data_IF_880273120169
#
_entry.id   IF_880273120169
#
_cell.length_a   1.000
_cell.length_b   1.000
_cell.length_c   1.000
_cell.angle_alpha   90.00
_cell.angle_beta   90.00
_cell.angle_gamma   90.00
#
_symmetry.space_group_name_H-M   'P 1'
#
loop_
_entity.id
_entity.type
_entity.pdbx_description
1 polymer ?
#
# COMPACT_ATOMS: atom_id res chain seq x y z
N UNK A 1 -8.20 23.50 -16.25
CA UNK A 1 -8.93 22.17 -15.69
C UNK A 1 -8.08 21.29 -14.89
N UNK A 2 -8.38 21.43 -13.32
CA UNK A 2 -7.99 20.61 -12.55
C UNK A 2 -7.59 18.91 -13.12
N UNK A 3 -6.49 18.40 -12.75
CA UNK A 3 -6.39 17.45 -13.98
C UNK A 3 -6.34 16.64 -12.49
N UNK A 4 -7.25 15.25 -12.60
CA UNK A 4 -7.19 14.18 -12.00
C UNK A 4 -6.44 12.99 -11.83
N UNK A 5 -5.72 13.28 -10.78
CA UNK A 5 -4.51 11.54 -10.66
C UNK A 5 -5.41 10.44 -9.82
N UNK A 6 -4.55 9.58 -10.84
CA UNK A 6 -5.01 8.34 -10.60
C UNK A 6 -3.53 7.46 -9.08
N UNK A 7 -4.13 7.51 -8.24
CA UNK A 7 -3.19 6.64 -7.15
C UNK A 7 -3.34 5.27 -6.57
N UNK A 8 -2.50 4.10 -7.08
CA UNK A 8 -2.41 3.13 -6.40
C UNK A 8 -1.69 3.22 -5.12
N UNK A 9 -2.42 2.93 -4.09
CA UNK A 9 -2.39 2.93 -2.54
C UNK A 9 -1.73 1.14 -2.37
N UNK A 10 -0.69 1.05 -2.54
CA UNK A 10 -0.55 0.21 -2.52
C UNK A 10 0.24 -0.27 -0.50
N UNK A 11 -0.20 -1.81 -0.11
CA UNK A 11 0.26 -2.34 0.85
C UNK A 11 2.16 -2.21 1.14
N UNK A 12 2.73 -2.45 0.14
CA UNK A 12 4.01 -2.20 0.66
C UNK A 12 4.48 -0.89 -0.72
N UNK A 13 3.85 -0.90 -2.09
CA UNK A 13 4.68 0.10 -2.53
C UNK A 13 3.14 0.94 -3.13
N UNK A 14 3.54 2.07 -3.26
CA UNK A 14 2.41 2.72 -3.95
C UNK A 14 2.82 3.83 -5.30
N UNK A 15 2.05 4.08 -5.93
CA UNK A 15 2.43 4.96 -7.28
C UNK A 15 1.30 6.00 -7.73
N UNK A 16 1.61 6.96 -8.82
CA UNK A 16 0.80 8.24 -8.67
C UNK A 16 0.73 8.19 -11.04
N UNK A 17 -0.45 8.30 -10.92
CA UNK A 17 -0.59 8.42 -12.92
C UNK A 17 -1.16 9.49 -12.88
N UNK A 18 -1.07 9.94 -13.77
CA UNK A 18 -2.40 11.00 -14.50
C UNK A 18 -2.55 10.80 -16.19
N UNK A 19 -3.48 11.27 -16.92
CA UNK A 19 -3.64 10.96 -18.15
C UNK A 19 -3.01 12.56 -18.85
N UNK A 20 -2.03 12.25 -19.92
CA UNK A 20 -1.81 13.01 -20.81
C UNK A 20 -1.35 12.54 -22.27
N UNK A 21 -2.22 13.82 -22.92
CA UNK A 21 -2.63 13.36 -24.31
C UNK A 21 -3.55 11.93 -24.65
N UNK A 22 -4.65 11.74 -23.90
CA UNK A 22 -5.30 10.28 -23.59
C UNK A 22 -4.59 8.96 -22.98
N UNK A 23 -3.18 9.07 -22.45
CA UNK A 23 -2.68 7.76 -22.51
C UNK A 23 -2.17 8.40 -20.95
N UNK A 24 -2.51 6.83 -20.39
CA UNK A 24 -2.03 6.48 -18.89
C UNK A 24 -0.69 7.03 -18.92
N UNK A 25 -0.25 7.75 -17.65
CA UNK A 25 1.52 8.06 -17.35
C UNK A 25 1.56 7.65 -16.38
N UNK A 26 2.62 6.99 -15.37
CA UNK A 26 2.75 6.76 -14.30
C UNK A 26 4.10 8.10 -14.08
N UNK A 27 4.07 8.86 -12.85
CA UNK A 27 4.79 10.07 -12.56
C UNK A 27 6.00 9.42 -11.77
N UNK A 28 7.22 9.44 -12.34
CA UNK A 28 8.46 9.24 -10.90
C UNK A 28 8.23 10.06 -9.39
N UNK A 29 8.66 9.51 -8.85
CA UNK A 29 8.94 10.51 -7.64
C UNK A 29 10.37 11.26 -7.54
N UNK A 30 10.35 11.73 -6.79
CA UNK A 30 11.72 12.62 -6.38
C UNK A 30 13.12 12.00 -6.52
N UNK A 31 12.94 10.63 -6.19
CA UNK A 31 14.08 9.45 -6.16
C UNK A 31 14.60 9.02 -7.35
N UNK A 32 13.85 9.47 -8.63
CA UNK A 32 13.64 8.96 -9.72
C UNK A 32 12.77 7.17 -9.64
N UNK A 33 12.10 6.87 -9.01
CA UNK A 33 11.53 5.80 -9.48
C UNK A 33 9.88 5.85 -9.63
N UNK A 34 9.55 4.84 -10.35
CA UNK A 34 7.68 5.34 -10.11
C UNK A 34 7.11 4.44 -9.46
N UNK A 35 7.58 3.68 -8.32
CA UNK A 35 7.31 3.45 -7.37
C UNK A 35 7.83 3.88 -5.91
N UNK A 36 6.67 4.39 -4.97
CA UNK A 36 7.23 4.51 -3.24
C UNK A 36 6.28 3.73 -3.02
N UNK A 37 7.88 3.50 -1.62
CA UNK A 37 7.23 2.61 -0.50
C UNK A 37 6.20 3.26 0.32
N UNK A 38 5.75 2.21 0.65
CA UNK A 38 4.56 2.58 1.63
C UNK A 38 4.57 2.63 3.00
N UNK A 39 5.92 3.40 3.50
CA UNK A 39 6.65 3.26 4.41
C UNK A 39 6.57 4.75 4.38
N UNK A 40 6.46 5.03 6.44
CA UNK A 40 6.46 6.07 6.80
C UNK A 40 7.20 6.25 8.16
N UNK A 41 8.45 7.32 8.60
CA UNK A 41 8.91 7.06 9.69
C UNK A 41 9.03 8.43 10.29
N UNK A 42 8.97 8.43 11.57
CA UNK A 42 8.48 9.65 11.92
C UNK A 42 10.19 9.99 13.17
N UNK A 43 10.78 10.92 12.78
CA UNK A 43 11.99 11.12 13.09
C UNK A 43 11.76 11.95 14.37
N UNK A 44 13.12 12.73 14.99
CA UNK A 44 13.28 13.72 16.02
C UNK A 44 12.35 15.04 15.62
N UNK A 45 13.06 15.47 13.90
CA UNK A 45 12.68 17.09 13.40
C UNK A 45 11.47 16.60 12.62
N UNK A 46 11.10 15.24 11.65
CA UNK A 46 10.46 15.41 10.62
C UNK A 46 9.57 14.39 10.63
N UNK A 47 8.89 13.94 9.25
CA UNK A 47 8.04 12.63 8.45
C UNK A 47 8.52 12.53 7.81
N UNK A 48 9.02 11.23 7.19
CA UNK A 48 9.49 10.98 5.92
C UNK A 48 8.86 10.21 5.32
N UNK A 49 8.79 9.96 3.95
CA UNK A 49 8.02 9.11 3.13
C UNK A 49 8.78 8.73 2.11
N UNK A 50 8.60 7.28 1.94
CA UNK A 50 8.93 6.51 0.63
C UNK A 50 10.20 5.77 0.94
N UNK A 51 11.52 5.53 -0.21
CA UNK A 51 12.85 5.03 0.26
C UNK A 51 13.21 5.43 1.43
N UNK A 52 13.59 6.63 1.71
CA UNK A 52 14.14 7.38 2.98
C UNK A 52 13.55 6.91 4.15
N UNK A 53 12.46 6.64 4.52
CA UNK A 53 11.86 5.60 5.39
C UNK A 53 12.05 4.72 5.84
N UNK A 54 12.13 3.85 4.16
CA UNK A 54 12.51 2.19 4.41
C UNK A 54 13.76 2.40 4.98
N UNK A 55 14.43 2.96 4.86
CA UNK A 55 15.79 3.21 5.04
C UNK A 55 16.08 3.21 7.07
N UNK A 56 14.94 3.74 7.60
CA UNK A 56 15.39 4.32 8.69
C UNK A 56 14.71 3.22 9.15
N UNK A 57 13.92 1.97 8.60
CA UNK A 57 13.56 1.16 9.53
C UNK A 57 14.94 0.27 10.12
N UNK A 58 15.80 0.23 9.61
CA UNK A 58 17.31 -0.66 10.53
C UNK A 58 17.55 0.19 11.53
N UNK A 59 17.48 1.76 11.84
CA UNK A 59 17.89 2.64 13.32
C UNK A 59 16.62 2.83 13.98
N UNK A 60 15.62 3.02 13.65
CA UNK A 60 14.58 3.70 14.04
C UNK A 60 13.40 2.93 13.95
N UNK A 61 13.25 1.76 14.31
CA UNK A 61 12.40 0.51 13.55
C UNK A 61 10.88 0.45 14.47
N UNK A 62 10.73 1.05 15.65
CA UNK A 62 9.14 1.33 16.33
C UNK A 62 8.68 2.56 15.79
N UNK A 63 9.42 4.02 15.43
CA UNK A 63 8.60 4.98 14.65
C UNK A 63 8.96 4.77 13.01
N UNK A 64 9.26 3.54 12.47
CA UNK A 64 8.91 3.37 11.13
C UNK A 64 7.79 2.43 10.66
N UNK A 65 6.96 2.98 10.15
CA UNK A 65 5.63 2.36 10.27
C UNK A 65 5.91 1.84 8.81
N UNK A 66 5.31 0.25 8.22
CA UNK A 66 4.65 0.02 6.98
C UNK A 66 3.37 -0.64 6.75
N UNK A 67 3.37 -1.47 5.95
CA UNK A 67 1.93 -2.62 5.58
C UNK A 67 0.57 -1.80 6.20
N UNK A 68 0.65 -0.63 6.64
CA UNK A 68 -0.42 0.16 7.24
C UNK A 68 -1.78 -0.25 6.73
N UNK A 69 -2.22 0.00 5.12
CA UNK A 69 -2.82 -0.48 4.87
C UNK A 69 -4.26 -2.25 5.74
N UNK A 70 -2.76 -2.89 5.81
CA UNK A 70 -3.73 -3.79 6.42
C UNK A 70 -4.43 -3.70 7.68
N UNK A 71 -4.28 -2.38 8.16
CA UNK A 71 -4.95 -1.91 9.63
C UNK A 71 -6.35 -0.48 9.45
N UNK A 72 -6.00 -0.21 7.94
CA UNK A 72 -7.22 0.90 7.66
C UNK A 72 -8.34 0.37 7.94
N UNK A 73 -9.23 1.55 8.68
CA UNK A 73 -10.83 1.01 8.92
C UNK A 73 -11.25 -0.38 9.51
N UNK A 74 -9.86 -0.96 10.00
CA UNK A 74 -10.18 -2.29 10.92
C UNK A 74 -10.31 -2.37 12.51
N UNK A 75 -10.71 -3.15 12.87
CA UNK A 75 -11.31 -3.27 14.70
C UNK A 75 -9.71 -4.31 14.65
N UNK A 76 -9.43 -3.70 16.27
CA UNK A 76 -8.27 -4.36 17.04
C UNK A 76 -8.90 -6.04 17.05
N UNK A 77 -8.61 -6.61 16.67
CA UNK A 77 -9.07 -7.65 16.56
C UNK A 77 -7.87 -9.28 16.41
N UNK A 78 -8.22 -10.26 16.57
CA UNK A 78 -7.91 -11.39 16.90
C UNK A 78 -6.09 -11.18 16.02
N UNK A 79 -6.53 -11.36 14.59
CA UNK A 79 -5.87 -10.93 13.20
C UNK A 79 -4.95 -9.69 13.45
N UNK A 80 -5.43 -8.76 14.13
CA UNK A 80 -4.90 -7.38 14.16
C UNK A 80 -3.60 -7.74 15.39
N UNK A 81 -4.29 -8.50 16.45
CA UNK A 81 -2.79 -9.05 17.46
C UNK A 81 -2.31 -9.86 17.13
N UNK A 82 -2.04 -10.42 16.02
CA UNK A 82 -1.17 -11.50 16.05
C UNK A 82 -0.19 -10.45 15.12
N UNK A 83 -0.54 -9.18 14.13
CA UNK A 83 0.20 -8.94 13.17
C UNK A 83 1.07 -7.59 14.12
N UNK A 84 0.93 -7.21 14.99
CA UNK A 84 1.18 -6.83 15.96
C UNK A 84 2.06 -7.25 17.03
N UNK A 85 2.33 -8.58 16.99
CA UNK A 85 3.31 -9.47 17.93
C UNK A 85 4.43 -9.31 16.57
N UNK A 86 3.94 -9.19 15.24
CA UNK A 86 5.24 -9.26 14.63
C UNK A 86 5.82 -7.78 14.04
N UNK A 87 5.36 -6.76 14.32
CA UNK A 87 5.98 -5.85 14.11
C UNK A 87 6.47 -5.06 15.18
N UNK A 88 7.56 -4.25 14.52
CA UNK A 88 8.54 -3.05 15.64
C UNK A 88 7.95 -2.35 16.22
N UNK A 89 6.78 -1.85 16.00
CA UNK A 89 5.99 -0.57 15.71
C UNK A 89 4.46 -0.95 16.84
N UNK A 90 4.45 0.01 17.89
CA UNK A 90 3.37 -0.71 18.57
C UNK A 90 1.28 -0.30 17.94
N UNK A 91 1.30 -1.49 17.85
CA UNK A 91 -0.88 -1.15 17.34
C UNK A 91 -1.38 -1.45 18.24
N UNK A 92 -2.02 -0.52 18.87
CA UNK A 92 -3.08 -0.59 19.58
C UNK A 92 -4.57 -0.32 19.93
N UNK A 93 -5.09 -0.79 20.74
CA UNK A 93 -6.95 -0.33 20.72
C UNK A 93 -6.95 0.57 20.90
N UNK A 94 -8.28 1.56 19.78
CA UNK A 94 -8.51 2.88 20.01
C UNK A 94 -9.50 2.44 21.28
N UNK A 95 -10.29 3.80 21.66
CA UNK A 95 -11.40 3.74 22.44
C UNK A 95 -12.46 3.70 22.09
N UNK A 96 -12.92 3.69 20.64
CA UNK A 96 -13.47 3.37 19.42
C UNK A 96 -13.48 1.80 18.97
N UNK A 97 -12.39 1.10 19.84
CA UNK A 97 -12.16 -0.26 19.24
C UNK A 97 -11.49 -0.94 18.06
N UNK A 98 -11.02 0.15 17.19
CA UNK A 98 -10.38 0.51 15.84
C UNK A 98 -8.89 0.28 16.27
N UNK A 99 -8.30 -0.22 15.17
CA UNK A 99 -6.69 -0.84 14.89
C UNK A 99 -5.68 0.37 14.67
N UNK A 100 -5.38 1.46 15.63
CA UNK A 100 -4.53 2.51 15.70
C UNK A 100 -2.90 2.19 15.89
N UNK A 101 -2.25 2.91 15.85
CA UNK A 101 -0.67 3.23 15.82
C UNK A 101 -0.09 3.73 16.98
N UNK A 102 0.89 3.66 17.87
CA UNK A 102 1.21 4.44 18.89
C UNK A 102 2.71 4.81 18.55
N UNK A 103 3.24 6.15 17.86
CA UNK A 103 4.15 6.83 17.53
C UNK A 103 4.44 7.76 18.56
N UNK A 104 5.93 7.57 19.56
CA UNK A 104 6.76 8.28 19.88
C UNK A 104 5.39 9.14 21.51
N UNK A 105 4.45 8.27 21.49
CA UNK A 105 3.48 8.60 22.76
C UNK A 105 2.18 9.11 21.83
N UNK A 106 2.21 9.55 20.64
CA UNK A 106 1.04 9.81 20.21
C UNK A 106 0.51 8.55 19.53
N UNK A 107 -1.24 8.71 19.51
CA UNK A 107 -2.47 7.89 18.51
C UNK A 107 -2.56 8.05 17.54
N UNK A 108 -2.11 7.37 16.65
CA UNK A 108 -2.68 7.83 15.14
C UNK A 108 -3.20 7.14 14.54
N UNK A 109 -4.26 6.97 13.91
CA UNK A 109 -4.95 6.46 13.06
C UNK A 109 -4.40 5.87 11.96
N UNK A 110 -4.69 4.74 11.64
CA UNK A 110 -4.10 4.50 10.45
C UNK A 110 -4.44 4.96 9.09
N UNK A 111 -5.43 5.75 8.57
CA UNK A 111 -5.77 6.91 7.46
C UNK A 111 -5.09 8.27 7.84
N UNK A 112 -4.39 8.89 8.59
CA UNK A 112 -3.58 9.48 9.17
C UNK A 112 -2.32 9.21 8.47
N UNK A 113 -1.57 7.84 8.80
CA UNK A 113 -0.37 7.51 8.33
C UNK A 113 -0.47 7.30 6.78
N UNK A 114 -1.55 6.59 6.40
CA UNK A 114 -1.63 6.61 4.99
C UNK A 114 -1.95 8.15 3.99
N UNK A 115 -2.11 8.69 4.89
CA UNK A 115 -2.58 10.21 4.38
C UNK A 115 -0.82 10.94 3.73
N UNK A 116 0.02 10.23 4.70
CA UNK A 116 1.16 10.85 4.24
C UNK A 116 2.01 10.11 2.77
N UNK A 117 1.68 9.37 2.98
CA UNK A 117 1.84 8.69 1.78
C UNK A 117 1.02 8.70 0.39
N UNK A 118 -0.08 9.25 0.58
CA UNK A 118 -0.65 10.13 -0.07
C UNK A 118 -0.18 11.42 -0.32
N UNK A 119 0.17 12.63 0.66
CA UNK A 119 1.00 13.79 0.46
C UNK A 119 2.08 13.30 -0.75
N UNK A 120 2.83 12.30 -0.35
CA UNK A 120 4.09 12.23 -1.42
C UNK A 120 3.49 12.15 -2.77
N UNK A 121 2.45 11.12 -2.99
CA UNK A 121 1.87 10.97 -4.35
C UNK A 121 1.35 11.87 -4.87
N UNK A 122 0.54 12.84 -4.15
CA UNK A 122 0.44 14.21 -4.42
C UNK A 122 1.55 15.25 -5.00
N UNK A 123 2.11 15.62 -3.77
CA UNK A 123 3.08 16.24 -4.21
C UNK A 123 4.04 15.78 -5.92
N UNK A 124 4.73 14.60 -5.62
CA UNK A 124 5.44 14.01 -6.92
C UNK A 124 3.96 14.30 -8.22
N UNK A 125 2.93 14.23 -8.17
CA UNK A 125 2.21 15.05 -9.54
C UNK A 125 2.37 16.67 -9.42
N UNK A 126 2.07 17.50 -8.47
CA UNK A 126 2.32 18.60 -8.66
C UNK A 126 3.50 19.35 -8.99
N UNK A 127 4.40 18.46 -8.57
CA UNK A 127 5.99 18.57 -9.11
C UNK A 127 6.42 18.41 -10.55
N UNK A 128 5.96 17.36 -10.63
CA UNK A 128 5.69 17.21 -12.63
C UNK A 128 4.77 18.18 -13.29
N UNK A 129 3.67 18.14 -12.86
CA UNK A 129 3.15 19.01 -13.75
C UNK A 129 2.96 20.62 -13.23
N UNK A 130 3.68 20.67 -12.34
CA UNK A 130 3.98 22.41 -12.38
C UNK A 130 2.63 23.44 -11.43
N UNK A 131 1.54 22.78 -11.12
CA UNK A 131 0.61 23.35 -10.55
C UNK A 131 0.07 22.62 -9.22
N UNK A 132 -0.82 22.67 -8.58
CA UNK A 132 -1.64 22.30 -7.37
C UNK A 132 -2.27 21.04 -8.03
N UNK A 133 -2.88 19.90 -6.98
CA UNK A 133 -3.59 19.27 -7.25
C UNK A 133 -4.57 18.81 -6.78
N UNK A 134 -5.92 18.74 -7.06
CA UNK A 134 -6.76 18.64 -5.95
C UNK A 134 -7.82 17.35 -5.96
N UNK A 135 -7.36 16.44 -7.11
CA UNK A 135 -8.77 15.34 -7.39
C UNK A 135 -8.26 14.44 -7.75
N UNK A 136 -8.43 13.43 -6.80
CA UNK A 136 -8.24 11.68 -7.24
C UNK A 136 -8.67 10.84 -7.18
N UNK A 137 -8.44 9.85 -7.59
CA UNK A 137 -8.93 8.22 -8.12
C UNK A 137 -8.18 7.95 -7.07
N UNK A 138 -8.19 6.59 -6.36
CA UNK A 138 -7.65 6.04 -5.50
C UNK A 138 -7.92 4.59 -5.41
N UNK A 139 -7.55 3.40 -5.69
CA UNK A 139 -7.40 1.99 -5.69
C UNK A 139 -7.60 1.56 -4.37
N UNK A 140 -8.31 0.45 -4.33
CA UNK A 140 -8.47 -0.48 -3.03
C UNK A 140 -8.89 -2.15 -3.44
N UNK A 141 -8.19 -2.75 -2.78
CA UNK A 141 -8.80 -4.38 -2.56
C UNK A 141 -10.30 -4.75 -2.84
N UNK A 142 -10.75 -5.63 -3.65
CA UNK A 142 -12.27 -5.38 -4.04
C UNK A 142 -12.46 -6.24 -2.87
N UNK A 143 -12.13 -6.55 -1.91
CA UNK A 143 -12.71 -7.28 -0.37
C UNK A 143 -13.13 -6.39 0.55
N UNK A 144 -12.40 -5.20 0.23
CA UNK A 144 -12.34 -3.52 1.20
C UNK A 144 -13.69 -3.56 1.86
N UNK A 145 -14.53 -3.83 2.83
CA UNK A 145 -15.07 -3.33 3.42
C UNK A 145 -15.51 -1.87 3.54
N UNK A 146 -16.95 -1.21 3.74
CA UNK A 146 -17.46 0.00 3.63
C UNK A 146 -16.44 1.17 4.35
N UNK A 147 -16.20 0.65 5.74
CA UNK A 147 -15.08 1.29 6.50
C UNK A 147 -13.69 1.84 6.08
N UNK A 148 -13.40 0.70 5.65
CA UNK A 148 -12.01 0.56 5.04
C UNK A 148 -11.87 1.23 3.66
N UNK A 149 -12.93 1.05 3.28
CA UNK A 149 -13.04 2.30 1.61
C UNK A 149 -13.29 3.88 2.16
N UNK A 150 -14.24 3.74 3.36
CA UNK A 150 -14.65 5.54 4.46
C UNK A 150 -13.18 6.19 4.41
N UNK A 151 -12.48 5.24 5.66
CA UNK A 151 -11.11 5.52 6.14
C UNK A 151 -9.99 5.87 4.54
N UNK A 152 -10.16 4.98 3.69
CA UNK A 152 -9.16 5.29 2.63
C UNK A 152 -9.42 6.59 2.03
N UNK A 153 -11.17 7.18 1.80
CA UNK A 153 -11.21 8.32 1.80
C UNK A 153 -10.86 9.32 2.63
N UNK A 154 -11.02 9.21 3.91
CA UNK A 154 -10.49 9.78 5.01
C UNK A 154 -8.79 10.33 4.82
N UNK A 155 -8.46 9.55 4.27
CA UNK A 155 -7.23 9.60 4.40
C UNK A 155 -6.85 10.64 2.96
N UNK A 156 -7.39 10.55 1.85
CA UNK A 156 -7.30 10.82 0.69
C UNK A 156 -7.48 12.92 0.72
N UNK A 157 -7.96 12.98 1.86
CA UNK A 157 -9.22 13.93 2.22
C UNK A 157 -8.07 14.87 3.12
N UNK A 158 -7.51 13.90 4.34
CA UNK A 158 -6.30 14.72 5.01
C UNK A 158 -5.51 14.92 4.52
N UNK A 159 -4.93 14.53 3.67
CA UNK A 159 -3.85 14.77 2.21
C UNK A 159 -4.22 16.07 1.35
N UNK A 160 -5.83 16.23 1.55
CA UNK A 160 -5.75 17.64 0.58
C UNK A 160 -6.34 17.33 -0.55
N UNK A 161 -6.74 15.90 -0.84
CA UNK A 161 -7.27 15.64 -1.92
C UNK A 161 -8.56 15.22 -1.70
N UNK A 162 -9.52 15.96 -2.82
CA UNK A 162 -10.81 15.52 -3.07
C UNK A 162 -11.05 13.97 -3.54
N UNK A 163 -11.02 12.70 -3.05
CA UNK A 163 -10.95 11.28 -3.67
C UNK A 163 -12.94 11.42 -4.67
N UNK A 164 -12.92 11.62 -5.72
CA UNK A 164 -13.89 11.66 -6.87
C UNK A 164 -14.52 10.24 -7.02
N UNK A 165 -13.51 9.04 -6.98
CA UNK A 165 -13.98 7.38 -6.53
C UNK A 165 -13.12 6.83 -5.91
N UNK A 166 -13.48 5.48 -5.49
CA UNK A 166 -12.50 4.57 -5.23
C UNK A 166 -12.92 3.68 -6.27
N UNK A 167 -12.10 2.68 -6.17
CA UNK A 167 -12.40 1.97 -7.62
C UNK A 167 -11.35 0.56 -6.74
N UNK A 168 -11.89 -0.83 -6.99
CA UNK A 168 -11.12 -1.78 -6.94
C UNK A 168 -10.08 -2.18 -7.89
N UNK A 169 -8.81 -2.40 -7.31
CA UNK A 169 -7.54 -3.15 -7.40
C UNK A 169 -7.57 -4.02 -8.87
N UNK A 170 -8.48 -4.39 -8.69
CA UNK A 170 -8.70 -5.64 -10.21
C UNK A 170 -9.46 -5.28 -10.83
N UNK A 171 -10.21 -4.13 -10.61
CA UNK A 171 -10.89 -4.03 -12.03
C UNK A 171 -9.97 -2.45 -12.57
N UNK A 172 -9.31 -1.83 -11.66
CA UNK A 172 -8.03 -1.07 -12.46
C UNK A 172 -6.97 -1.72 -13.25
N UNK A 173 -6.29 -3.00 -12.50
CA UNK A 173 -5.78 -3.90 -13.46
C UNK A 173 -6.41 -4.39 -15.01
N UNK A 174 -7.61 -4.62 -14.99
CA UNK A 174 -7.58 -5.12 -15.93
C UNK A 174 -8.48 -3.78 -16.93
N UNK A 175 -8.51 -2.73 -16.42
CA UNK A 175 -8.77 -1.46 -17.22
C UNK A 175 -7.98 -1.40 -18.44
N UNK A 176 -6.27 -1.12 -17.13
CA UNK A 176 -5.44 -0.79 -17.43
C UNK A 176 -4.70 -1.94 -19.03
N UNK A 177 -5.19 -3.31 -18.95
CA UNK A 177 -4.79 -4.16 -19.45
C UNK A 177 -5.45 -3.68 -20.71
N UNK A 178 -6.42 -3.18 -21.41
CA UNK A 178 -7.40 -2.91 -22.30
C UNK A 178 -8.24 -3.62 -22.38
N UNK A 179 -9.27 -4.37 -21.49
CA UNK A 179 -10.25 -5.26 -21.58
C UNK A 179 -11.43 -4.77 -21.92
N UNK A 180 -11.57 -2.79 -21.54
CA UNK A 180 -12.45 -2.19 -21.85
C UNK A 180 -12.82 -2.39 -23.78
N UNK A 181 -11.51 -2.77 -24.15
CA UNK A 181 -11.46 -2.54 -25.45
C UNK A 181 -11.77 -3.57 -26.30
N UNK A 182 -11.99 -4.85 -25.34
CA UNK A 182 -12.37 -5.87 -26.32
C UNK A 182 -14.10 -6.21 -26.38
N UNK A 183 -14.51 -6.67 -27.57
CA UNK A 183 -15.78 -6.98 -27.69
C UNK A 183 -16.33 -7.99 -27.30
N UNK A 184 -17.65 -8.07 -26.99
CA UNK A 184 -19.00 -8.80 -25.97
C UNK A 184 -18.39 -9.52 -24.69
N UNK A 185 -19.40 -9.87 -24.06
CA UNK A 185 -19.15 -10.39 -22.98
C UNK A 185 -17.99 -11.22 -22.42
N UNK A 186 -17.17 -11.18 -21.18
CA UNK A 186 -16.07 -11.74 -20.98
C UNK A 186 -16.15 -12.08 -19.35
N UNK A 187 -15.40 -13.20 -18.92
CA UNK A 187 -14.62 -13.86 -17.36
C UNK A 187 -13.74 -13.58 -17.77
N UNK A 188 -13.08 -13.21 -16.65
CA UNK A 188 -11.55 -12.31 -16.74
C UNK A 188 -11.65 -12.43 -15.09
N UNK A 189 -10.00 -13.44 -14.85
CA UNK A 189 -9.47 -13.97 -13.52
C UNK A 189 -8.00 -13.01 -13.56
N UNK A 190 -8.11 -12.02 -12.45
CA UNK A 190 -6.86 -11.19 -12.13
C UNK A 190 -6.15 -11.93 -10.92
N UNK A 191 -5.19 -12.19 -10.75
CA UNK A 191 -4.08 -13.02 -10.44
C UNK A 191 -3.15 -11.96 -9.58
N UNK A 192 -3.22 -11.40 -8.78
CA UNK A 192 -2.67 -10.07 -8.18
C UNK A 192 -1.69 -10.64 -7.22
N UNK A 193 -0.17 -10.96 -6.99
CA UNK A 193 0.73 -11.05 -6.11
C UNK A 193 1.76 -9.97 -5.81
N UNK A 194 1.24 -9.42 -4.88
CA UNK A 194 1.87 -7.67 -4.69
C UNK A 194 2.80 -8.42 -3.38
N UNK A 195 3.68 -7.41 -2.79
CA UNK A 195 4.57 -7.55 -1.92
C UNK A 195 4.34 -8.17 -0.59
N UNK A 196 2.91 -7.88 0.08
CA UNK A 196 2.55 -8.11 1.25
C UNK A 196 0.88 -8.53 0.96
N UNK A 197 0.43 -8.67 -0.24
CA UNK A 197 -0.97 -9.55 -0.09
C UNK A 197 -0.91 -10.30 -1.73
N UNK A 198 -1.98 -11.35 -1.54
CA UNK A 198 -2.16 -12.67 -2.68
C UNK A 198 -3.51 -11.79 -2.94
N UNK A 199 -4.10 -12.00 -4.28
CA UNK A 199 -5.57 -11.62 -4.22
C UNK A 199 -5.60 -12.08 -5.80
N UNK A 200 -6.98 -12.64 -5.77
CA UNK A 200 -7.38 -13.21 -7.05
C UNK A 200 -9.11 -12.71 -7.05
N UNK A 201 -9.08 -12.45 -8.01
CA UNK A 201 -10.25 -12.16 -8.62
C UNK A 201 -10.99 -12.54 -9.85
N UNK A 202 -12.27 -13.08 -9.66
CA UNK A 202 -12.86 -12.86 -11.00
C UNK A 202 -14.24 -11.86 -11.43
N UNK A 203 -13.85 -10.90 -12.74
CA UNK A 203 -14.63 -9.75 -13.16
C UNK A 203 -15.48 -10.45 -14.13
N UNK A 204 -16.38 -10.24 -14.41
CA UNK A 204 -17.16 -10.00 -15.58
C UNK A 204 -17.23 -8.81 -16.02
N UNK A 205 -17.29 -8.81 -17.72
CA UNK A 205 -17.40 -7.66 -18.58
C UNK A 205 -18.46 -7.93 -19.31
N UNK A 206 -19.83 -7.17 -18.79
CA UNK A 206 -20.85 -7.17 -19.74
C UNK A 206 -20.98 -5.62 -20.17
N UNK A 207 -21.65 -5.94 -21.84
CA UNK A 207 -21.78 -4.48 -22.17
C UNK A 207 -23.06 -4.51 -22.36
N UNK A 208 -23.56 -2.93 -21.67
CA UNK A 208 -25.17 -2.64 -21.37
C UNK A 208 -25.68 -1.45 -21.79
N UNK A 209 -26.18 -1.25 -23.19
CA UNK A 209 -26.54 -0.16 -23.37
C UNK A 209 -25.27 0.24 -23.98
N UNK A 210 -24.58 -0.44 -24.54
CA UNK A 210 -23.37 0.36 -25.21
C UNK A 210 -22.44 0.77 -24.46
N UNK A 211 -22.12 0.52 -23.42
CA UNK A 211 -21.43 0.92 -22.33
C UNK A 211 -20.69 -0.09 -21.35
N UNK A 212 -19.04 -0.51 -21.31
CA UNK A 212 -18.62 -1.40 -20.80
C UNK A 212 -18.73 -1.46 -19.22
N UNK A 213 -19.34 -2.69 -18.54
CA UNK A 213 -19.75 -2.74 -16.70
C UNK A 213 -18.55 -3.71 -16.81
N UNK A 214 -17.96 -3.51 -15.50
CA UNK A 214 -17.11 -4.75 -14.58
C UNK A 214 -17.48 -4.48 -13.36
N UNK A 215 -17.60 -6.14 -13.04
CA UNK A 215 -18.20 -6.29 -12.09
C UNK A 215 -17.62 -7.70 -11.78
N UNK A 216 -17.00 -6.95 -10.07
CA UNK A 216 -16.46 -8.08 -9.48
C UNK A 216 -17.34 -9.67 -8.80
N UNK A 217 -17.17 -10.90 -9.43
CA UNK A 217 -18.03 -11.44 -9.30
C UNK A 217 -17.86 -12.41 -7.71
N UNK A 218 -16.50 -12.55 -7.56
CA UNK A 218 -15.67 -12.70 -6.51
C UNK A 218 -14.30 -12.57 -6.25
N UNK A 219 -14.14 -12.89 -5.15
CA UNK A 219 -12.89 -11.99 -4.74
C UNK A 219 -12.05 -13.11 -3.54
N UNK A 220 -10.77 -13.49 -3.08
CA UNK A 220 -10.31 -14.21 -2.64
C UNK A 220 -8.79 -14.01 -2.49
N UNK A 221 -8.09 -14.58 -1.25
CA UNK A 221 -6.42 -13.78 -1.00
C UNK A 221 -6.20 -14.54 0.42
N UNK A 222 -4.68 -14.00 0.47
CA UNK A 222 -4.10 -14.03 1.40
C UNK A 222 -3.96 -12.61 2.17
N UNK A 223 -4.25 -11.85 3.30
CA UNK A 223 -3.36 -10.82 3.34
C UNK A 223 -2.26 -10.53 4.21
N UNK A 224 -2.16 -11.77 4.63
CA UNK A 224 -0.22 -11.93 4.87
C UNK A 224 0.09 -12.61 4.03
N UNK A 225 0.55 -12.70 2.95
CA UNK A 225 1.15 -13.28 1.66
C UNK A 225 1.55 -12.68 0.47
N UNK A 226 2.68 -12.47 0.37
CA UNK A 226 3.30 -11.85 -0.44
C UNK A 226 4.48 -11.78 -1.07
N UNK A 227 5.61 -11.08 -1.76
CA UNK A 227 6.94 -10.81 -1.70
C UNK A 227 7.71 -10.74 -0.66
N UNK A 228 7.21 -9.84 0.49
CA UNK A 228 8.01 -10.32 1.57
C UNK A 228 8.04 -11.63 2.66
N UNK A 229 6.81 -12.17 2.83
CA UNK A 229 6.74 -13.37 2.98
C UNK A 229 8.16 -14.43 2.08
N UNK A 230 8.12 -14.66 0.63
CA UNK A 230 9.30 -15.40 0.10
C UNK A 230 10.97 -14.47 0.55
N UNK A 231 10.60 -13.52 0.69
CA UNK A 231 12.03 -12.92 1.04
C UNK A 231 12.12 -13.34 2.28
N UNK A 232 11.48 -13.45 3.66
CA UNK A 232 11.47 -14.03 5.13
C UNK A 232 11.64 -15.57 5.10
N UNK A 233 11.44 -16.12 4.31
CA UNK A 233 11.20 -17.86 3.84
C UNK A 233 13.30 -18.06 3.89
N UNK A 234 13.48 -17.42 2.83
CA UNK A 234 15.24 -17.09 2.33
C UNK A 234 15.82 -16.43 3.23
N UNK A 235 15.31 -15.20 4.18
CA UNK A 235 16.40 -15.15 4.90
C UNK A 235 16.50 -15.81 6.17
N UNK A 236 15.05 -16.88 6.68
CA UNK A 236 15.39 -17.78 8.26
C UNK A 236 16.08 -19.28 7.12
N UNK A 237 16.15 -18.89 6.14
CA UNK A 237 16.86 -20.41 5.66
C UNK A 237 18.52 -19.76 5.67
N UNK A 238 18.89 -18.84 5.20
CA UNK A 238 20.29 -18.00 4.93
C UNK A 238 20.78 -18.18 6.85
N UNK A 239 19.64 -17.62 7.69
CA UNK A 239 20.41 -17.55 9.23
C UNK A 239 20.15 -19.09 9.58
N UNK A 240 19.60 -20.02 9.70
CA UNK A 240 19.58 -21.24 9.72
C UNK A 240 20.58 -22.27 9.16
N UNK A 241 21.29 -21.93 7.94
CA UNK A 241 22.46 -22.52 7.72
C UNK A 241 23.69 -22.01 7.93
N UNK A 242 23.47 -20.54 8.18
CA UNK A 242 24.94 -19.75 9.14
C UNK A 242 25.01 -20.16 10.85
N UNK A 243 23.55 -20.18 11.18
CA UNK A 243 23.63 -21.20 12.37
C UNK A 243 24.62 -22.05 12.70
N UNK A 244 24.14 -22.68 11.80
CA UNK A 244 24.63 -24.59 11.68
C UNK A 244 26.25 -24.98 11.60
N UNK A 245 26.44 -23.84 10.51
CA UNK A 245 27.81 -23.80 9.95
C UNK A 245 28.54 -22.69 10.64
N UNK A 246 28.77 -21.96 11.83
CA UNK A 246 29.16 -21.24 12.57
C UNK A 246 29.30 -21.66 13.99
N UNK A 247 27.68 -22.02 14.17
CA UNK A 247 27.52 -22.44 15.78
C UNK A 247 27.58 -21.23 16.45
N UNK A 248 26.73 -20.23 15.78
CA UNK A 248 26.45 -18.54 15.91
C UNK A 248 25.06 -18.04 16.12
N UNK A 249 24.42 -17.29 16.67
CA UNK A 249 22.79 -17.32 16.52
C UNK A 249 22.84 -15.75 16.14
N UNK A 250 23.00 -15.45 14.66
CA UNK A 250 23.11 -14.05 14.37
C UNK A 250 21.50 -13.49 14.27
N UNK A 251 20.25 -13.61 15.00
CA UNK A 251 19.22 -13.37 15.28
C UNK A 251 19.51 -12.68 16.39
N UNK A 252 20.10 -12.83 17.35
CA UNK A 252 20.09 -11.73 18.67
C UNK A 252 21.11 -10.72 18.65
N UNK A 253 21.45 -10.47 17.16
CA UNK A 253 22.31 -9.53 16.41
C UNK A 253 20.98 -8.35 15.60
N UNK A 254 20.45 -7.75 16.36
CA UNK A 254 19.21 -7.08 15.56
C UNK A 254 19.98 -6.20 14.41
N UNK A 255 21.27 -5.84 14.44
CA UNK A 255 21.90 -5.21 13.56
C UNK A 255 22.10 -5.60 12.30
N UNK A 256 21.78 -7.16 12.35
CA UNK A 256 22.72 -7.55 10.87
C UNK A 256 21.13 -8.01 9.97
N UNK A 257 20.14 -8.16 10.86
CA UNK A 257 19.06 -8.56 9.57
C UNK A 257 18.65 -7.05 9.26
N UNK A 258 19.05 -5.69 9.66
CA UNK A 258 19.12 -4.44 8.81
C UNK A 258 19.73 -4.12 7.84
N UNK A 259 20.80 -5.31 7.49
CA UNK A 259 21.64 -4.68 6.05
C UNK A 259 21.14 -6.07 4.70
N UNK A 260 20.59 -6.69 4.90
CA UNK A 260 20.01 -7.49 3.95
C UNK A 260 18.81 -6.71 3.16
N UNK A 261 18.49 -6.08 3.71
CA UNK A 261 16.84 -5.52 3.33
C UNK A 261 17.36 -4.34 2.08
N UNK A 262 18.47 -3.96 2.12
CA UNK A 262 19.02 -2.67 1.14
C UNK A 262 19.55 -3.06 -0.37
N UNK A 263 19.51 -4.58 -0.61
CA UNK A 263 19.90 -4.67 -1.80
C UNK A 263 18.96 -4.71 -3.00
N UNK A 264 17.38 -4.46 -2.82
CA UNK A 264 17.29 -4.93 -4.06
C UNK A 264 16.77 -3.94 -4.29
#
# INVERSE_FOLDING_TARGET
MSKIIGIDLGTTNSCVAILESGKPKIIENSEGDRTTPSVVAYTENETIVGQSAKRQAVTNPENTLYAIKRLIGRKFDGEIKKEAESTPFKIIKADNGDAWVEVKGEKLAPQQISAQVLTKMKKSAEDYLGHEIKEAVITVPAYFNDSQRQATKDAGKIAGLEVKRIINEPTAAALAFGMDKKTGDQKVAVYDLGGGTFDISIIELAEIDGEKQFEVLSTNGDTSLGGEDFDNVLIDHLVSEFKKEQNFDSVSYTHLRAHETDRY
#
